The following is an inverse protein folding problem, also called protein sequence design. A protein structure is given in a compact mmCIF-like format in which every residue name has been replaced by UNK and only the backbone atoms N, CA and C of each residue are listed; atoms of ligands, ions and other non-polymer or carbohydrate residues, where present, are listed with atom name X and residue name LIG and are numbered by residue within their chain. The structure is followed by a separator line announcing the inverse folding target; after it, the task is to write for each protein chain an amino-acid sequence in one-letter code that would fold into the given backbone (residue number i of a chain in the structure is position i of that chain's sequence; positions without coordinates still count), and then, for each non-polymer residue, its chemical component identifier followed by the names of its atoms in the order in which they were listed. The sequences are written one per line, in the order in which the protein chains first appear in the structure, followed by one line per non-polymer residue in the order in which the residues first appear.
data_IF_142023257276
#
_entry.id   IF_142023257276
#
_cell.length_a   1.000
_cell.length_b   1.000
_cell.length_c   1.000
_cell.angle_alpha   90.00
_cell.angle_beta   90.00
_cell.angle_gamma   90.00
#
_symmetry.space_group_name_H-M   'P 1'
#
loop_
_entity.id
_entity.type
_entity.pdbx_description
1 polymer ?
#
# COMPACT_ATOMS: atom_id res chain seq x y z
N UNK A 1 -10.87 -22.04 -14.07
CA UNK A 1 -12.44 -21.75 -13.92
C UNK A 1 -12.87 -21.50 -15.18
N UNK A 2 -12.15 -20.88 -16.13
CA UNK A 2 -13.43 -21.04 -17.57
C UNK A 2 -13.53 -21.93 -17.81
N UNK A 3 -13.64 -23.28 -17.96
CA UNK A 3 -13.72 -24.34 -18.35
C UNK A 3 -14.90 -24.86 -17.76
N UNK A 4 -14.79 -24.49 -16.43
CA UNK A 4 -16.06 -25.51 -15.51
C UNK A 4 -16.81 -24.01 -15.48
N UNK A 5 -16.92 -22.61 -15.49
CA UNK A 5 -17.97 -21.88 -15.58
C UNK A 5 -18.59 -21.62 -17.33
N UNK A 6 -17.92 -22.04 -17.86
CA UNK A 6 -18.32 -22.03 -19.20
C UNK A 6 -19.86 -22.34 -19.55
N UNK A 7 -20.57 -23.33 -18.92
CA UNK A 7 -22.22 -23.89 -19.15
C UNK A 7 -22.90 -22.60 -18.32
N UNK A 8 -22.38 -21.35 -18.16
CA UNK A 8 -23.19 -20.35 -17.20
C UNK A 8 -23.23 -19.54 -18.04
N UNK A 9 -24.55 -18.30 -18.67
CA UNK A 9 -24.33 -17.23 -19.94
C UNK A 9 -23.95 -16.67 -18.73
N UNK A 10 -24.57 -16.07 -17.23
CA UNK A 10 -24.53 -15.19 -16.53
C UNK A 10 -22.86 -14.56 -15.71
N UNK A 11 -22.53 -13.42 -15.96
CA UNK A 11 -21.30 -12.98 -15.31
C UNK A 11 -21.26 -13.42 -13.74
N UNK A 12 -22.48 -13.18 -13.07
CA UNK A 12 -22.86 -13.51 -11.35
C UNK A 12 -22.08 -14.80 -11.32
N UNK A 13 -23.19 -15.88 -11.99
CA UNK A 13 -22.99 -17.72 -11.73
C UNK A 13 -21.49 -17.61 -12.21
N UNK A 14 -21.28 -17.07 -13.17
CA UNK A 14 -19.73 -17.51 -13.81
C UNK A 14 -18.88 -17.51 -12.67
N UNK A 15 -18.87 -16.30 -11.97
CA UNK A 15 -18.19 -15.75 -10.55
C UNK A 15 -18.26 -16.73 -9.68
N UNK A 16 -19.35 -16.77 -9.06
CA UNK A 16 -20.15 -17.74 -7.73
C UNK A 16 -19.58 -19.07 -8.19
N UNK A 17 -20.22 -19.88 -9.43
CA UNK A 17 -19.28 -21.14 -9.76
C UNK A 17 -18.08 -20.96 -9.64
N UNK A 18 -16.80 -20.33 -10.17
CA UNK A 18 -15.73 -20.42 -10.04
C UNK A 18 -15.19 -20.32 -8.29
N UNK A 19 -15.85 -19.58 -7.85
CA UNK A 19 -15.78 -19.31 -5.67
C UNK A 19 -15.97 -20.80 -5.32
N UNK A 20 -17.08 -21.62 -5.78
CA UNK A 20 -17.35 -22.52 -5.26
C UNK A 20 -16.30 -23.93 -6.01
N UNK A 21 -15.53 -24.01 -6.86
CA UNK A 21 -14.53 -24.82 -7.84
C UNK A 21 -13.45 -24.26 -6.91
N UNK A 22 -12.94 -22.64 -6.50
CA UNK A 22 -11.44 -22.78 -5.87
C UNK A 22 -11.88 -23.88 -3.84
N UNK A 23 -13.41 -23.77 -3.71
CA UNK A 23 -13.66 -24.42 -2.50
C UNK A 23 -13.26 -25.59 -2.59
N UNK A 24 -13.83 -26.48 -3.56
CA UNK A 24 -13.26 -27.44 -4.17
C UNK A 24 -12.58 -28.20 -4.43
N UNK A 25 -12.06 -27.22 -4.73
CA UNK A 25 -9.85 -27.28 -4.56
C UNK A 25 -9.28 -27.41 -3.70
N UNK A 26 -9.69 -26.78 -2.60
CA UNK A 26 -8.96 -26.89 -1.19
C UNK A 26 -9.42 -27.91 -0.31
N UNK A 27 -10.85 -28.47 -0.64
CA UNK A 27 -11.39 -29.56 0.00
C UNK A 27 -10.61 -30.85 -0.81
N UNK A 28 -10.34 -30.83 -2.23
CA UNK A 28 -10.18 -32.05 -2.44
C UNK A 28 -8.80 -32.45 -2.55
N UNK A 29 -8.08 -31.18 -2.20
CA UNK A 29 -6.48 -31.34 -1.69
C UNK A 29 -6.55 -31.30 -0.46
N UNK A 30 -6.96 -31.40 0.65
CA UNK A 30 -7.36 -31.70 2.31
C UNK A 30 -6.39 -32.05 2.92
N UNK A 31 -6.08 -33.53 2.52
CA UNK A 31 -5.10 -34.49 3.10
C UNK A 31 -3.98 -34.72 1.92
N UNK A 32 -3.58 -34.03 0.92
CA UNK A 32 -2.59 -33.94 0.03
C UNK A 32 -1.10 -33.37 0.79
N UNK A 33 -0.17 -33.92 0.70
CA UNK A 33 0.80 -33.14 1.56
C UNK A 33 1.81 -32.96 0.16
N UNK A 34 1.86 -33.09 -1.17
CA UNK A 34 2.30 -33.10 -2.26
C UNK A 34 2.48 -31.55 -2.70
N UNK A 35 3.74 -31.35 -2.50
CA UNK A 35 4.43 -29.84 -2.79
C UNK A 35 3.60 -29.15 -4.29
N UNK A 36 3.38 -29.78 -5.20
CA UNK A 36 1.95 -29.35 -6.09
C UNK A 36 0.86 -29.28 -5.38
N UNK A 37 0.28 -30.09 -4.65
CA UNK A 37 -0.76 -29.69 -3.41
C UNK A 37 -1.03 -28.54 -2.52
N UNK A 38 0.29 -28.21 -2.26
CA UNK A 38 0.50 -26.62 -1.21
C UNK A 38 0.29 -25.77 -2.46
N UNK A 39 1.16 -25.49 -3.53
CA UNK A 39 1.00 -24.68 -4.13
C UNK A 39 -0.49 -24.10 -4.59
N UNK A 40 -1.06 -25.48 -5.28
CA UNK A 40 -2.70 -25.20 -5.20
C UNK A 40 -3.45 -25.19 -4.51
N UNK A 41 -3.06 -25.19 -3.06
CA UNK A 41 -3.85 -24.68 -2.28
C UNK A 41 -3.79 -23.31 -1.75
N UNK A 42 -2.67 -22.68 -1.69
CA UNK A 42 -2.32 -21.46 -1.79
C UNK A 42 -2.61 -20.85 -2.66
N UNK A 43 -2.75 -21.07 -3.95
CA UNK A 43 -3.40 -20.36 -5.24
C UNK A 43 -4.48 -20.42 -5.16
N UNK A 44 -5.34 -21.29 -4.82
CA UNK A 44 -7.09 -20.90 -4.43
C UNK A 44 -7.00 -20.30 -3.35
N UNK A 45 -6.45 -20.40 -2.20
CA UNK A 45 -6.79 -19.21 -1.16
C UNK A 45 -6.62 -18.19 -1.65
N UNK A 46 -5.89 -17.81 -2.37
CA UNK A 46 -5.43 -16.50 -2.48
C UNK A 46 -6.66 -16.10 -3.26
N UNK A 47 -7.00 -16.53 -4.69
CA UNK A 47 -7.20 -16.00 -5.09
C UNK A 47 -9.09 -16.13 -4.80
N UNK A 48 -9.50 -16.80 -3.71
CA UNK A 48 -10.64 -16.95 -3.08
C UNK A 48 -10.62 -15.41 -2.10
N UNK A 49 -9.82 -15.02 -2.03
CA UNK A 49 -9.83 -13.88 -0.96
C UNK A 49 -9.85 -12.61 -1.50
N UNK A 50 -9.39 -12.44 -3.27
CA UNK A 50 -9.96 -11.39 -4.29
C UNK A 50 -10.93 -11.24 -4.39
N UNK A 51 -11.08 -9.93 -4.60
CA UNK A 51 -12.96 -9.41 -5.22
C UNK A 51 -12.79 -9.63 -6.52
N UNK A 52 -14.84 -10.19 -6.41
CA UNK A 52 -15.28 -10.61 -7.72
C UNK A 52 -14.81 -9.47 -9.32
N UNK A 53 -14.65 -8.35 -9.16
CA UNK A 53 -14.15 -7.58 -9.90
C UNK A 53 -12.95 -8.18 -10.42
N UNK A 54 -11.77 -8.51 -10.14
CA UNK A 54 -10.37 -9.53 -10.36
C UNK A 54 -10.63 -10.78 -10.79
N UNK A 55 -11.36 -11.88 -10.10
CA UNK A 55 -11.60 -12.62 -10.78
C UNK A 55 -12.34 -12.60 -12.14
N UNK A 56 -12.93 -11.63 -12.37
CA UNK A 56 -14.08 -11.56 -13.80
C UNK A 56 -12.58 -10.94 -14.67
N UNK A 57 -12.04 -9.72 -14.81
CA UNK A 57 -10.94 -9.71 -15.65
C UNK A 57 -9.91 -10.06 -15.29
N UNK A 58 -9.45 -10.85 -14.29
CA UNK A 58 -8.12 -12.17 -14.52
C UNK A 58 -8.18 -13.10 -15.28
N UNK A 59 -8.94 -13.98 -14.59
CA UNK A 59 -9.30 -15.10 -14.67
C UNK A 59 -10.81 -15.53 -15.73
N UNK A 60 -11.31 -15.19 -15.75
CA UNK A 60 -12.78 -14.82 -16.34
C UNK A 60 -12.92 -14.39 -17.57
N UNK A 61 -12.06 -13.40 -18.13
CA UNK A 61 -11.53 -13.17 -19.37
C UNK A 61 -11.79 -13.79 -20.47
N UNK A 62 -12.35 -13.74 -21.61
CA UNK A 62 -12.17 -14.61 -22.47
C UNK A 62 -10.83 -14.60 -23.38
N UNK A 63 -10.36 -12.95 -23.56
CA UNK A 63 -9.25 -12.83 -24.65
C UNK A 63 -7.86 -12.55 -23.54
N UNK A 64 -7.44 -13.49 -22.94
CA UNK A 64 -5.80 -13.25 -22.67
C UNK A 64 -4.78 -13.82 -23.45
N UNK A 65 -4.01 -13.03 -23.74
CA UNK A 65 -3.18 -13.26 -24.70
C UNK A 65 -2.01 -14.19 -24.00
N UNK A 66 -2.18 -14.29 -22.81
CA UNK A 66 -0.95 -14.95 -22.35
C UNK A 66 0.32 -14.72 -22.62
N UNK A 67 0.72 -12.86 -22.56
CA UNK A 67 2.44 -12.83 -23.07
C UNK A 67 3.51 -13.43 -22.12
N UNK A 68 4.44 -13.52 -22.72
CA UNK A 68 6.00 -14.00 -21.89
C UNK A 68 6.49 -11.98 -22.26
N UNK A 69 6.98 -11.59 -20.83
CA UNK A 69 7.46 -10.06 -20.71
C UNK A 69 8.19 -9.85 -22.24
N UNK A 70 9.27 -10.51 -22.73
CA UNK A 70 10.10 -10.13 -23.79
C UNK A 70 9.08 -10.34 -25.42
N UNK A 71 7.84 -10.86 -25.61
CA UNK A 71 6.65 -10.96 -26.40
C UNK A 71 5.75 -9.55 -26.45
N UNK A 72 6.03 -9.57 -25.51
CA UNK A 72 5.49 -7.82 -24.90
C UNK A 72 5.76 -6.46 -25.44
N UNK A 73 7.17 -6.94 -25.08
CA UNK A 73 8.09 -6.16 -25.30
C UNK A 73 8.75 -5.92 -26.61
N UNK A 74 9.07 -6.94 -27.28
CA UNK A 74 8.56 -7.08 -28.97
C UNK A 74 7.60 -6.44 -29.55
N UNK A 75 6.63 -6.34 -29.00
CA UNK A 75 5.41 -5.38 -29.64
C UNK A 75 5.42 -4.04 -29.45
N UNK A 76 6.09 -3.75 -28.23
CA UNK A 76 6.31 -2.58 -27.94
C UNK A 76 6.93 -2.02 -28.39
N UNK A 77 8.31 -2.42 -28.84
CA UNK A 77 9.21 -2.09 -29.96
C UNK A 77 9.35 -1.31 -31.04
N UNK A 78 8.33 -2.50 -32.04
CA UNK A 78 7.52 -2.43 -33.27
C UNK A 78 6.73 -0.67 -33.19
N UNK A 79 6.45 -0.50 -32.22
CA UNK A 79 5.09 1.02 -31.91
C UNK A 79 7.08 2.12 -31.13
N UNK A 80 7.95 1.68 -31.89
CA UNK A 80 9.08 3.33 -31.22
C UNK A 80 9.49 3.12 -29.69
N UNK A 81 9.06 2.08 -28.74
CA UNK A 81 8.71 2.16 -27.31
C UNK A 81 9.91 1.27 -26.81
N UNK A 82 10.60 2.13 -25.48
CA UNK A 82 10.94 0.85 -24.87
C UNK A 82 10.75 1.12 -23.20
N UNK A 83 11.48 -0.09 -22.56
CA UNK A 83 11.31 -0.47 -21.29
C UNK A 83 11.73 0.59 -20.81
N UNK A 84 11.00 1.32 -19.58
CA UNK A 84 11.43 1.96 -18.51
C UNK A 84 12.07 1.19 -17.34
N UNK A 85 10.60 0.94 -16.68
CA UNK A 85 10.79 0.08 -15.70
C UNK A 85 9.70 -0.38 -15.24
N UNK A 86 9.41 -1.43 -13.94
CA UNK A 86 8.03 -1.72 -13.56
C UNK A 86 7.79 -1.41 -12.57
N UNK A 87 6.42 -0.10 -12.47
CA UNK A 87 6.04 0.55 -11.53
C UNK A 87 6.14 -0.29 -9.93
N UNK A 88 6.58 -1.73 -9.57
CA UNK A 88 7.21 -2.10 -8.81
C UNK A 88 8.64 -2.00 -8.60
N UNK A 89 9.50 -1.18 -8.13
CA UNK A 89 10.81 -1.10 -8.92
C UNK A 89 11.09 -2.34 -7.52
N UNK A 90 10.88 -2.82 -6.59
CA UNK A 90 11.28 -4.30 -6.17
C UNK A 90 11.31 -5.25 -6.67
N UNK A 91 10.36 -5.26 -7.98
CA UNK A 91 10.51 -6.45 -8.53
C UNK A 91 11.81 -6.47 -9.54
N UNK A 92 12.07 -5.60 -9.50
CA UNK A 92 13.00 -5.55 -10.55
C UNK A 92 14.55 -5.24 -9.58
N UNK A 93 14.53 -5.71 -8.82
CA UNK A 93 16.00 -5.67 -7.72
C UNK A 93 16.50 -7.07 -7.56
N UNK A 94 17.55 -7.11 -7.91
CA UNK A 94 18.36 -8.54 -7.72
C UNK A 94 18.76 -8.89 -6.22
N UNK A 95 19.15 -7.64 -5.82
CA UNK A 95 19.84 -8.13 -4.66
C UNK A 95 19.54 -9.04 -3.72
N UNK A 96 18.11 -9.29 -3.59
CA UNK A 96 18.05 -10.78 -3.11
C UNK A 96 18.31 -12.16 -2.76
N UNK A 97 18.66 -12.59 -4.59
CA UNK A 97 19.29 -13.49 -5.18
C UNK A 97 21.03 -13.97 -4.71
N UNK A 98 20.99 -15.27 -4.66
CA UNK A 98 22.48 -15.39 -4.47
C UNK A 98 23.30 -14.55 -5.66
N UNK A 99 24.69 -14.31 -4.92
CA UNK A 99 25.27 -13.64 -5.38
C UNK A 99 25.86 -13.76 -6.80
N UNK A 100 26.05 -15.27 -7.45
CA UNK A 100 26.49 -16.12 -8.15
C UNK A 100 25.68 -16.31 -9.24
N UNK A 101 24.15 -15.81 -8.97
CA UNK A 101 23.31 -15.50 -9.78
C UNK A 101 23.03 -14.21 -10.45
N UNK A 102 23.39 -13.13 -9.52
CA UNK A 102 23.14 -11.56 -9.77
C UNK A 102 24.45 -11.25 -10.42
N UNK A 103 25.59 -12.18 -10.79
CA UNK A 103 26.86 -11.69 -11.22
C UNK A 103 26.34 -12.05 -12.72
N UNK A 104 25.90 -13.55 -12.53
CA UNK A 104 25.30 -14.29 -13.96
C UNK A 104 24.17 -13.32 -14.90
N UNK A 105 23.44 -12.73 -14.08
CA UNK A 105 22.31 -11.87 -14.51
C UNK A 105 22.93 -10.55 -15.15
N UNK A 106 23.92 -10.46 -14.65
CA UNK A 106 24.27 -8.77 -14.64
C UNK A 106 25.52 -8.69 -16.30
N UNK A 107 25.78 -9.80 -16.18
CA UNK A 107 26.52 -10.18 -17.42
C UNK A 107 26.00 -10.33 -18.66
N UNK A 108 24.29 -10.54 -18.82
CA UNK A 108 23.73 -10.37 -19.52
C UNK A 108 23.29 -9.13 -20.66
N UNK A 109 23.72 -8.08 -20.08
CA UNK A 109 23.55 -6.66 -20.27
C UNK A 109 22.56 -6.33 -21.42
N UNK A 110 21.20 -6.85 -20.88
CA UNK A 110 20.23 -6.42 -21.57
C UNK A 110 18.69 -6.61 -20.72
N UNK A 111 18.34 -6.02 -20.36
CA UNK A 111 17.51 -5.41 -19.50
C UNK A 111 15.71 -6.54 -19.53
N UNK A 112 16.10 -6.64 -20.18
CA UNK A 112 14.51 -7.43 -21.36
C UNK A 112 14.78 -8.97 -21.03
N UNK A 113 15.94 -9.72 -21.34
CA UNK A 113 16.24 -10.49 -21.13
C UNK A 113 16.48 -10.99 -19.42
N UNK A 114 17.14 -10.10 -18.71
CA UNK A 114 17.58 -10.34 -17.42
C UNK A 114 15.80 -10.07 -16.78
N UNK A 115 14.96 -9.36 -16.79
CA UNK A 115 13.84 -9.56 -16.63
C UNK A 115 12.82 -10.56 -16.87
N UNK A 116 13.09 -10.77 -18.02
CA UNK A 116 12.31 -12.33 -18.62
C UNK A 116 12.96 -13.70 -17.83
N UNK A 117 14.34 -13.34 -17.55
CA UNK A 117 14.74 -14.46 -16.63
C UNK A 117 14.21 -14.37 -15.15
N UNK A 118 13.81 -13.05 -14.55
CA UNK A 118 13.27 -13.03 -13.32
C UNK A 118 12.09 -13.13 -13.48
N UNK A 119 10.91 -12.88 -14.36
CA UNK A 119 10.17 -14.22 -14.29
C UNK A 119 9.61 -15.50 -14.40
N UNK A 120 10.81 -16.20 -14.80
CA UNK A 120 10.91 -17.58 -14.72
C UNK A 120 11.25 -18.11 -13.50
N UNK A 121 12.24 -17.75 -12.61
CA UNK A 121 12.30 -18.04 -11.47
C UNK A 121 11.71 -17.52 -10.54
N UNK A 122 11.05 -16.64 -10.36
CA UNK A 122 9.72 -15.97 -9.76
C UNK A 122 8.47 -16.49 -9.47
N UNK A 123 8.37 -16.86 -10.67
CA UNK A 123 6.93 -17.01 -10.96
C UNK A 123 5.54 -16.27 -11.53
N UNK A 124 6.64 -14.94 -11.75
CA UNK A 124 6.31 -13.63 -12.65
C UNK A 124 4.64 -13.62 -12.54
N UNK A 125 3.54 -13.35 -12.38
CA UNK A 125 2.16 -13.54 -12.70
C UNK A 125 1.26 -12.39 -13.12
N UNK A 126 2.27 -11.05 -12.93
CA UNK A 126 1.62 -9.54 -13.35
C UNK A 126 2.51 -8.81 -13.59
N UNK A 127 2.54 -7.65 -14.36
CA UNK A 127 3.36 -6.72 -14.53
C UNK A 127 2.59 -5.29 -14.84
N UNK A 128 3.44 -4.54 -14.45
CA UNK A 128 2.79 -3.23 -14.49
C UNK A 128 3.77 -2.14 -15.36
N UNK A 129 4.01 -2.40 -16.49
CA UNK A 129 4.77 -1.81 -17.17
C UNK A 129 4.75 -0.41 -17.56
N UNK A 130 6.19 0.05 -17.40
CA UNK A 130 6.45 1.73 -18.20
C UNK A 130 7.47 1.88 -19.20
N UNK A 131 6.43 1.88 -19.87
CA UNK A 131 7.04 2.43 -21.29
C UNK A 131 7.81 4.25 -21.77
N UNK A 132 8.69 4.13 -22.34
CA UNK A 132 8.88 5.69 -23.05
C UNK A 132 9.28 5.68 -24.30
N UNK A 133 9.45 6.61 -24.97
CA UNK A 133 10.20 6.57 -26.50
C UNK A 133 11.55 6.49 -26.65
N UNK A 134 11.54 5.50 -27.72
CA UNK A 134 13.14 5.22 -27.81
C UNK A 134 14.02 5.61 -27.84
N UNK A 135 13.77 7.20 -28.48
CA UNK A 135 14.76 8.77 -28.04
C UNK A 135 15.60 8.99 -27.13
N UNK A 136 14.90 8.46 -25.82
CA UNK A 136 15.29 9.04 -24.49
C UNK A 136 16.38 8.32 -23.97
N UNK A 137 17.61 8.46 -23.57
CA UNK A 137 18.74 8.10 -22.75
C UNK A 137 18.46 7.80 -21.57
N UNK A 138 18.31 6.64 -21.16
CA UNK A 138 17.86 5.73 -20.29
C UNK A 138 19.07 5.76 -19.12
N UNK A 139 19.16 6.43 -17.42
CA UNK A 139 20.51 5.81 -16.91
C UNK A 139 20.00 5.02 -15.85
N UNK A 140 20.35 3.44 -15.81
CA UNK A 140 20.24 2.75 -15.20
C UNK A 140 21.32 2.42 -13.67
N UNK A 141 22.13 3.28 -13.76
CA UNK A 141 23.07 3.45 -12.31
C UNK A 141 22.58 4.16 -11.54
N UNK A 142 21.99 3.97 -10.23
CA UNK A 142 21.26 4.39 -9.11
C UNK A 142 22.29 4.47 -8.34
N UNK A 143 22.51 5.64 -7.60
CA UNK A 143 23.60 5.67 -6.64
C UNK A 143 23.04 6.29 -5.34
N UNK A 144 23.57 5.90 -4.09
CA UNK A 144 23.29 6.26 -2.85
C UNK A 144 22.40 7.74 -2.82
N UNK A 145 23.24 8.81 -3.21
CA UNK A 145 23.06 10.25 -3.54
C UNK A 145 21.77 10.71 -4.51
N UNK A 146 21.37 9.90 -5.23
CA UNK A 146 20.02 10.02 -6.11
C UNK A 146 18.90 9.88 -5.03
N UNK A 147 18.82 9.37 -3.72
CA UNK A 147 17.74 9.83 -2.78
C UNK A 147 17.74 11.29 -2.47
N UNK A 148 18.64 12.29 -2.30
CA UNK A 148 18.31 13.79 -2.39
C UNK A 148 17.13 14.47 -3.49
N UNK A 149 17.02 13.54 -4.97
CA UNK A 149 15.96 13.85 -5.77
C UNK A 149 14.75 13.78 -5.73
N UNK A 150 14.16 13.22 -4.22
CA UNK A 150 12.95 12.56 -3.78
C UNK A 150 12.56 13.09 -2.45
N UNK A 151 11.41 13.20 -2.68
CA UNK A 151 10.59 13.38 -1.25
C UNK A 151 10.62 11.68 -1.06
N UNK A 152 10.27 11.41 0.49
CA UNK A 152 10.47 9.77 0.82
C UNK A 152 8.96 10.00 1.62
N UNK A 153 8.48 8.37 1.09
CA UNK A 153 6.80 8.89 2.21
C UNK A 153 6.87 7.93 3.15
N UNK A 154 7.04 7.85 4.35
CA UNK A 154 7.11 6.90 4.80
C UNK A 154 6.04 5.74 5.23
N UNK A 155 6.57 4.38 5.75
CA UNK A 155 5.30 4.02 5.79
C UNK A 155 5.25 3.44 7.32
N UNK A 156 4.23 2.89 7.97
CA UNK A 156 4.08 2.95 9.11
C UNK A 156 4.91 1.70 9.91
N UNK A 157 5.49 1.65 10.66
CA UNK A 157 6.39 0.30 11.45
C UNK A 157 5.44 0.61 12.60
N UNK A 158 5.23 -0.87 13.06
CA UNK A 158 4.12 -1.81 13.80
C UNK A 158 4.51 -1.67 14.97
N UNK A 159 4.96 -0.61 15.28
CA UNK A 159 5.45 -1.25 17.27
C UNK A 159 5.75 0.36 18.02
N UNK A 160 5.55 0.65 19.00
CA UNK A 160 6.05 1.71 19.86
C UNK A 160 7.48 1.46 20.51
N UNK A 161 8.74 2.15 20.47
CA UNK A 161 9.47 1.14 20.79
C UNK A 161 10.26 2.32 22.09
N UNK A 162 11.52 2.52 22.34
CA UNK A 162 12.20 2.71 23.20
C UNK A 162 13.38 3.03 22.66
N UNK A 163 13.57 4.05 22.03
CA UNK A 163 14.68 5.67 21.18
C UNK A 163 16.28 4.81 21.82
N UNK A 164 16.12 4.99 23.15
CA UNK A 164 17.36 4.58 23.79
C UNK A 164 17.54 3.71 23.81
N UNK A 165 16.98 2.08 23.83
CA UNK A 165 17.49 0.97 24.13
C UNK A 165 18.69 0.47 23.18
N UNK A 166 19.43 -0.38 23.74
CA UNK A 166 20.67 -0.64 22.88
C UNK A 166 20.52 -2.20 22.38
N UNK A 167 18.84 -2.71 22.68
CA UNK A 167 18.33 -3.74 21.82
C UNK A 167 17.95 -3.53 20.47
N UNK A 168 18.04 -4.92 19.54
CA UNK A 168 17.79 -4.73 18.02
C UNK A 168 16.09 -4.65 18.04
N UNK A 169 16.07 -3.78 17.62
CA UNK A 169 13.95 -3.62 17.29
C UNK A 169 13.97 -3.88 16.07
N UNK A 170 12.78 -4.74 15.81
CA UNK A 170 12.14 -4.94 14.76
C UNK A 170 10.54 -3.98 14.48
N UNK A 171 11.25 -3.75 13.12
CA UNK A 171 10.47 -3.01 12.29
C UNK A 171 9.70 -3.98 10.77
N UNK A 172 8.30 -4.09 11.56
CA UNK A 172 7.92 -4.92 10.49
C UNK A 172 6.85 -3.95 9.41
N UNK A 173 6.93 -4.35 7.98
CA UNK A 173 6.16 -3.47 6.81
C UNK A 173 4.93 -3.82 6.83
N UNK A 174 4.08 -2.85 6.78
CA UNK A 174 2.77 -3.10 6.49
C UNK A 174 2.06 -4.22 7.23
N UNK A 175 2.29 -4.02 8.79
CA UNK A 175 1.48 -5.85 9.07
C UNK A 175 2.49 -7.04 8.93
N UNK A 176 3.29 -7.16 8.20
CA UNK A 176 3.67 -8.57 7.64
C UNK A 176 4.91 -9.07 8.63
N UNK A 177 4.21 -9.46 9.47
CA UNK A 177 5.62 -10.46 10.29
C UNK A 177 6.60 -11.16 9.61
N UNK A 178 6.64 -11.14 8.47
CA UNK A 178 7.75 -11.79 7.47
C UNK A 178 8.88 -11.28 6.53
N UNK A 179 8.34 -9.76 7.15
CA UNK A 179 8.88 -8.79 6.48
C UNK A 179 9.24 -7.65 7.23
N UNK A 180 10.70 -7.63 7.83
CA UNK A 180 10.76 -6.45 8.82
C UNK A 180 12.14 -6.28 8.36
N UNK A 181 12.54 -5.28 9.26
CA UNK A 181 14.04 -4.41 9.11
C UNK A 181 13.99 -4.78 10.51
N UNK A 182 15.54 -4.99 10.97
CA UNK A 182 16.05 -5.14 12.28
C UNK A 182 17.67 -4.34 12.07
N UNK A 183 17.50 -3.28 13.56
CA UNK A 183 18.54 -2.47 13.59
C UNK A 183 18.97 -2.03 15.46
N UNK A 184 20.02 -2.23 15.57
CA UNK A 184 20.72 -1.53 17.10
C UNK A 184 21.42 -0.20 16.96
N UNK A 185 21.09 0.74 15.94
CA UNK A 185 21.63 1.92 15.63
C UNK A 185 20.55 2.72 16.14
N UNK A 186 21.20 3.70 17.10
CA UNK A 186 20.23 4.76 17.24
C UNK A 186 19.73 5.94 16.22
N UNK A 187 20.72 5.74 14.75
CA UNK A 187 20.29 6.86 14.58
C UNK A 187 19.20 6.29 13.10
N UNK A 188 19.61 4.81 13.10
CA UNK A 188 17.95 4.34 12.25
C UNK A 188 17.37 4.24 12.95
N UNK A 189 17.25 3.82 13.81
CA UNK A 189 16.31 3.55 15.29
C UNK A 189 15.33 5.13 15.11
N UNK A 190 15.68 6.37 15.55
CA UNK A 190 15.91 7.90 14.94
C UNK A 190 15.03 7.92 13.72
N UNK A 191 15.64 7.39 12.61
CA UNK A 191 14.94 7.69 11.25
C UNK A 191 13.17 6.74 11.42
N UNK A 192 13.22 5.70 11.40
CA UNK A 192 12.40 4.67 11.33
C UNK A 192 11.00 5.75 12.30
N UNK A 193 11.12 5.71 13.51
CA UNK A 193 10.50 6.71 14.40
C UNK A 193 10.10 8.43 13.85
N UNK A 194 11.13 8.84 12.93
CA UNK A 194 10.61 9.77 11.86
C UNK A 194 9.31 9.72 11.01
N UNK A 195 9.78 7.94 10.69
CA UNK A 195 8.71 7.38 9.56
C UNK A 195 7.20 7.19 10.29
N UNK A 196 7.68 7.12 11.64
CA UNK A 196 6.22 6.23 11.75
C UNK A 196 5.04 7.66 12.32
N UNK A 197 6.00 9.00 12.44
CA UNK A 197 5.59 10.27 12.89
C UNK A 197 4.70 10.67 11.57
N UNK A 198 5.16 10.55 10.68
CA UNK A 198 5.02 11.33 9.22
C UNK A 198 4.64 10.29 8.26
N UNK A 199 3.52 8.92 8.89
CA UNK A 199 3.09 8.08 7.58
C UNK A 199 2.27 8.96 6.46
N UNK A 200 2.10 8.07 5.48
CA UNK A 200 2.20 8.79 3.86
C UNK A 200 2.37 10.04 3.72
N UNK A 201 3.16 10.80 4.51
CA UNK A 201 3.54 12.45 4.28
C UNK A 201 4.96 12.31 3.35
N UNK A 202 5.06 12.99 2.25
CA UNK A 202 6.48 12.71 1.41
C UNK A 202 7.38 13.81 2.34
N UNK A 203 8.63 13.71 2.57
CA UNK A 203 9.61 14.30 3.58
C UNK A 203 10.69 14.40 2.54
N UNK A 204 11.44 15.38 2.33
CA UNK A 204 13.20 15.24 1.61
C UNK A 204 13.43 15.00 3.01
N UNK A 205 15.04 14.45 2.14
CA UNK A 205 16.14 13.65 2.99
C UNK A 205 16.40 14.63 3.93
N UNK A 206 16.60 15.94 4.01
CA UNK A 206 17.01 16.82 4.90
C UNK A 206 16.11 16.94 6.19
N UNK A 207 14.79 17.17 5.89
CA UNK A 207 13.50 16.92 6.91
C UNK A 207 13.54 15.83 7.94
N UNK A 208 13.73 14.71 7.16
CA UNK A 208 13.84 13.39 7.56
C UNK A 208 15.02 13.58 8.67
N UNK A 209 16.13 13.71 8.02
CA UNK A 209 17.18 13.76 9.07
C UNK A 209 17.34 14.88 10.00
N UNK A 210 16.39 16.32 10.18
CA UNK A 210 16.55 16.89 10.52
C UNK A 210 15.19 16.23 12.24
N UNK A 211 14.61 15.59 11.45
CA UNK A 211 13.51 15.42 12.63
C UNK A 211 13.78 14.28 13.26
N UNK A 212 14.83 13.67 12.89
CA UNK A 212 15.42 12.67 13.72
C UNK A 212 16.33 13.22 14.61
N UNK A 213 17.02 13.95 14.00
CA UNK A 213 17.99 14.52 15.01
C UNK A 213 17.56 15.13 16.54
N UNK A 214 16.65 15.88 16.23
CA UNK A 214 15.64 16.64 17.56
C UNK A 214 15.43 15.62 18.60
N UNK A 215 15.21 13.98 17.55
CA UNK A 215 14.71 12.83 18.58
C UNK A 215 15.88 12.20 19.55
N UNK A 216 17.09 12.91 19.13
CA UNK A 216 18.21 12.37 19.39
C UNK A 216 19.08 14.06 20.11
N UNK A 217 18.30 14.67 20.89
CA UNK A 217 18.59 16.36 21.80
C UNK A 217 19.14 16.87 20.69
N UNK A 218 19.58 16.85 19.06
CA UNK A 218 19.75 17.81 18.32
C UNK A 218 21.42 18.00 17.71
N UNK A 219 21.97 16.71 18.36
CA UNK A 219 23.67 16.64 18.01
C UNK A 219 24.02 15.71 17.24
N UNK A 220 23.18 14.90 16.68
CA UNK A 220 24.02 13.99 15.61
C UNK A 220 23.36 14.29 13.94
N UNK A 221 23.35 15.08 13.86
CA UNK A 221 22.58 15.47 12.38
C UNK A 221 23.69 14.98 11.44
N UNK A 222 25.06 14.92 11.53
CA UNK A 222 25.92 14.15 10.67
C UNK A 222 25.93 12.61 10.31
N UNK A 223 25.74 12.12 11.64
CA UNK A 223 25.86 10.89 11.62
C UNK A 223 24.68 10.26 11.07
N UNK A 224 23.29 10.79 11.56
CA UNK A 224 21.84 10.24 10.85
C UNK A 224 21.87 10.62 9.35
N UNK A 225 22.72 11.57 8.93
CA UNK A 225 23.01 11.83 7.17
C UNK A 225 23.94 10.93 6.69
N UNK A 226 24.75 10.63 6.96
CA UNK A 226 25.59 9.68 7.07
C UNK A 226 24.40 8.13 6.82
N UNK A 227 24.40 7.81 7.56
CA UNK A 227 23.69 6.20 7.82
C UNK A 227 22.30 6.73 7.13
N UNK A 228 21.58 7.49 6.95
CA UNK A 228 20.91 7.30 6.19
C UNK A 228 20.56 7.40 4.58
N UNK A 229 21.54 8.05 4.17
CA UNK A 229 22.37 8.20 2.72
C UNK A 229 23.00 6.87 2.12
N UNK A 230 23.54 5.75 3.35
CA UNK A 230 24.21 4.28 3.01
C UNK A 230 23.04 3.60 2.96
N UNK A 231 21.77 3.89 3.10
CA UNK A 231 21.10 2.71 3.53
C UNK A 231 19.89 3.16 2.61
N UNK A 232 18.84 4.42 2.73
CA UNK A 232 18.01 4.69 1.59
C UNK A 232 17.48 4.05 0.59
N UNK A 233 18.31 4.42 0.08
CA UNK A 233 18.59 3.43 -1.77
C UNK A 233 18.20 2.08 -1.98
N UNK A 234 18.88 2.10 -0.58
CA UNK A 234 18.99 0.17 -0.82
C UNK A 234 17.45 -0.15 -0.27
N UNK A 235 16.78 0.54 0.58
CA UNK A 235 15.48 -0.10 1.55
C UNK A 235 14.45 0.54 0.05
N UNK A 236 14.58 1.64 -1.05
CA UNK A 236 13.63 1.64 -1.56
C UNK A 236 13.33 0.48 -2.65
N UNK A 237 14.74 -0.27 -3.42
CA UNK A 237 14.93 -0.66 -3.85
C UNK A 237 14.46 -2.28 -3.54
N UNK A 238 14.20 -2.08 -2.25
CA UNK A 238 13.68 -3.59 -1.53
C UNK A 238 12.12 -3.16 -1.51
N UNK A 239 12.13 -1.90 -1.66
CA UNK A 239 10.16 -1.72 -1.26
C UNK A 239 9.99 -1.72 -0.35
N UNK A 240 11.00 -1.05 0.67
CA UNK A 240 10.58 -0.93 2.26
C UNK A 240 10.55 0.63 2.55
N UNK A 241 10.86 1.89 1.47
CA UNK A 241 10.63 3.22 1.17
C UNK A 241 10.13 3.21 0.12
N UNK A 242 8.66 4.09 0.01
CA UNK A 242 8.63 4.98 -1.16
C UNK A 242 8.90 5.94 -1.11
N UNK A 243 9.74 6.54 -2.87
CA UNK A 243 9.80 7.71 -3.20
C UNK A 243 8.95 8.52 -3.88
N UNK A 244 9.36 10.02 -3.93
CA UNK A 244 7.67 10.44 -5.00
C UNK A 244 8.64 11.95 -5.36
N UNK A 245 7.88 12.13 -6.40
CA UNK A 245 7.89 14.08 -6.46
C UNK A 245 7.03 14.29 -5.88
N UNK A 246 6.00 14.18 -5.03
CA UNK A 246 5.49 15.03 -4.88
C UNK A 246 5.59 15.71 -3.54
N UNK A 247 5.18 16.95 -3.46
CA UNK A 247 5.31 17.84 -1.94
C UNK A 247 5.19 17.41 -1.21
N UNK A 248 5.67 17.39 0.46
CA UNK A 248 4.92 17.54 1.63
C UNK A 248 3.89 18.17 1.55
N UNK A 249 2.86 17.22 1.91
CA UNK A 249 1.79 18.17 2.76
C UNK A 249 1.90 19.10 3.22
N UNK A 250 0.33 20.30 3.18
CA UNK A 250 0.42 21.18 4.29
C UNK A 250 -0.13 19.98 5.26
N UNK A 251 0.26 21.25 6.74
CA UNK A 251 -0.79 20.56 7.98
C UNK A 251 -2.27 20.69 8.23
N UNK A 252 -2.71 19.77 8.58
CA UNK A 252 -4.25 19.90 8.24
C UNK A 252 -5.19 20.39 9.52
N UNK A 253 -5.86 21.39 9.68
CA UNK A 253 -6.43 21.93 11.04
C UNK A 253 -7.47 20.77 11.34
N UNK A 254 -7.20 20.24 12.02
CA UNK A 254 -8.14 18.96 12.93
C UNK A 254 -8.89 19.48 13.80
N UNK A 255 -9.20 21.11 14.06
CA UNK A 255 -10.32 21.50 14.57
C UNK A 255 -11.31 21.72 13.22
N UNK A 256 -11.42 21.70 12.32
CA UNK A 256 -11.87 22.48 11.32
C UNK A 256 -11.49 21.57 10.27
N UNK A 257 -11.97 20.04 10.06
CA UNK A 257 -10.85 19.27 9.06
C UNK A 257 -12.04 19.58 7.80
N UNK A 258 -10.90 19.26 6.81
CA UNK A 258 -11.56 19.37 5.62
C UNK A 258 -11.02 18.06 4.48
N UNK A 259 -11.84 17.37 4.00
CA UNK A 259 -12.33 16.49 3.06
C UNK A 259 -11.58 17.15 1.44
N UNK A 260 -10.99 16.24 0.80
CA UNK A 260 -10.63 16.34 -0.76
C UNK A 260 -12.29 16.72 -1.33
N UNK A 261 -12.33 17.01 -2.39
CA UNK A 261 -13.42 17.51 -3.15
C UNK A 261 -13.64 15.84 -3.92
N UNK A 262 -12.92 14.95 -4.08
CA UNK A 262 -13.00 13.56 -4.82
C UNK A 262 -13.97 13.03 -3.29
N UNK A 263 -13.40 13.32 -2.44
CA UNK A 263 -14.01 12.04 -0.63
C UNK A 263 -15.11 12.96 -0.53
N UNK A 264 -15.38 14.25 -0.73
CA UNK A 264 -16.32 14.33 -0.24
C UNK A 264 -17.57 14.02 -1.50
N UNK A 265 -17.41 14.20 -2.67
CA UNK A 265 -18.01 13.52 -3.83
C UNK A 265 -18.64 12.29 -3.44
N UNK A 266 -17.79 11.17 -2.93
CA UNK A 266 -17.67 9.59 -2.87
C UNK A 266 -18.57 9.23 -1.63
N UNK A 267 -18.70 9.98 -0.31
CA UNK A 267 -19.17 9.85 0.58
C UNK A 267 -20.32 10.54 0.37
N UNK A 268 -20.72 11.21 -0.37
CA UNK A 268 -22.73 11.99 -0.35
C UNK A 268 -23.06 11.08 -1.50
N UNK A 269 -22.15 10.77 -2.72
CA UNK A 269 -23.52 10.19 -3.91
C UNK A 269 -22.85 8.63 -4.32
N UNK A 270 -22.75 7.97 -3.47
CA UNK A 270 -21.57 6.78 -4.18
C UNK A 270 -22.21 5.47 -2.26
N UNK A 271 -22.65 4.38 -2.08
CA UNK A 271 -23.42 3.60 -1.73
C UNK A 271 -21.69 3.01 -1.04
N UNK A 272 -20.15 3.08 -1.56
CA UNK A 272 -19.13 2.47 -1.04
C UNK A 272 -18.75 2.76 0.10
N UNK A 273 -17.98 1.45 0.86
CA UNK A 273 -17.61 1.45 1.86
C UNK A 273 -16.18 2.08 2.16
N UNK A 274 -15.58 3.12 1.21
CA UNK A 274 -14.05 3.06 0.89
C UNK A 274 -14.19 4.29 0.14
N UNK A 275 -13.06 4.88 0.30
CA UNK A 275 -12.96 6.23 -0.54
C UNK A 275 -11.61 6.75 -1.25
N UNK A 276 -11.01 7.31 -1.82
CA UNK A 276 -10.25 7.12 -2.53
C UNK A 276 -9.04 8.77 -2.21
N UNK A 277 -7.93 8.40 -1.55
CA UNK A 277 -7.17 9.25 -0.89
C UNK A 277 -6.19 10.10 -1.71
N UNK A 278 -5.58 11.12 -1.30
CA UNK A 278 -4.56 11.46 -2.21
C UNK A 278 -3.53 10.93 -2.68
N UNK A 279 -3.49 9.95 -2.46
CA UNK A 279 -2.01 8.90 -3.02
C UNK A 279 -2.58 8.29 -4.50
N UNK A 280 -3.84 7.99 -4.36
CA UNK A 280 -5.20 7.64 -5.23
C UNK A 280 -5.53 6.19 -4.83
N UNK A 281 -5.26 5.78 -3.47
CA UNK A 281 -5.10 4.67 -2.62
C UNK A 281 -6.90 4.15 -2.44
N UNK A 282 -6.87 3.14 -2.18
CA UNK A 282 -8.46 3.06 -1.74
C UNK A 282 -8.45 2.76 -0.21
N UNK A 283 -9.04 3.54 0.50
CA UNK A 283 -8.96 3.56 2.33
C UNK A 283 -10.57 3.15 2.40
N UNK A 284 -10.77 1.77 3.28
CA UNK A 284 -11.85 1.18 3.95
C UNK A 284 -12.31 2.31 4.90
N UNK A 285 -13.39 2.48 4.52
CA UNK A 285 -14.76 3.60 5.70
C UNK A 285 -15.76 2.61 6.05
N UNK A 286 -15.88 2.82 7.44
CA UNK A 286 -17.53 2.26 8.13
C UNK A 286 -18.53 3.49 8.03
N UNK A 287 -19.62 3.13 8.60
CA UNK A 287 -20.23 4.13 8.47
C UNK A 287 -20.59 5.41 9.60
N UNK A 288 -20.16 5.61 10.43
CA UNK A 288 -19.18 6.34 11.19
C UNK A 288 -18.70 7.36 10.52
N UNK A 289 -17.43 6.61 9.76
CA UNK A 289 -16.33 7.60 8.91
C UNK A 289 -16.69 8.44 7.52
N UNK A 290 -17.70 7.54 7.10
CA UNK A 290 -18.36 8.31 5.77
C UNK A 290 -19.59 9.01 6.33
N UNK A 291 -20.13 9.52 7.24
CA UNK A 291 -20.97 10.22 7.77
C UNK A 291 -20.28 11.44 8.19
N UNK A 292 -19.15 11.11 8.93
CA UNK A 292 -18.18 12.02 9.79
C UNK A 292 -17.65 12.96 8.47
N UNK A 293 -17.11 11.98 7.37
CA UNK A 293 -16.13 12.55 6.20
C UNK A 293 -17.13 13.72 5.23
N UNK A 294 -18.12 13.45 5.31
CA UNK A 294 -19.50 14.20 4.83
C UNK A 294 -19.58 15.78 5.42
N UNK A 295 -19.05 16.51 6.38
CA UNK A 295 -19.60 17.25 7.18
C UNK A 295 -17.96 17.95 7.66
N UNK A 296 -16.74 17.00 7.04
CA UNK A 296 -15.59 17.84 7.07
C UNK A 296 -14.78 18.43 5.91
N UNK A 297 -15.41 20.00 5.83
CA UNK A 297 -15.67 21.01 4.88
C UNK A 297 -14.67 21.64 5.06
N UNK A 298 -14.08 21.86 6.52
CA UNK A 298 -13.37 22.72 6.80
C UNK A 298 -14.01 24.59 7.40
N UNK A 299 -15.17 23.92 7.49
CA UNK A 299 -16.11 24.92 8.45
C UNK A 299 -16.32 24.57 9.82
N UNK A 300 -17.06 23.66 9.21
CA UNK A 300 -17.77 22.46 10.63
C UNK A 300 -16.39 22.22 11.88
N UNK A 301 -16.84 22.20 13.24
CA UNK A 301 -15.73 22.12 14.12
C UNK A 301 -16.06 20.62 14.66
N UNK A 302 -15.14 19.84 15.03
CA UNK A 302 -15.54 18.58 16.07
C UNK A 302 -16.97 18.84 16.49
N UNK A 303 -17.22 19.92 17.21
CA UNK A 303 -18.85 19.12 17.96
C UNK A 303 -19.80 19.55 16.90
N UNK A 304 -19.61 20.40 16.25
CA UNK A 304 -20.67 20.29 14.65
C UNK A 304 -21.01 19.33 13.93
N UNK A 305 -19.66 18.44 13.74
CA UNK A 305 -19.52 17.60 13.24
C UNK A 305 -19.95 16.13 13.69
N UNK A 306 -19.90 16.30 14.92
CA UNK A 306 -20.82 15.00 15.85
C UNK A 306 -22.31 15.44 15.90
N UNK A 307 -22.55 16.08 15.67
CA UNK A 307 -23.76 16.66 15.98
C UNK A 307 -24.67 16.46 14.34
N UNK A 308 -24.31 16.90 13.64
CA UNK A 308 -24.78 16.32 12.36
C UNK A 308 -23.96 14.96 12.11
N UNK A 309 -23.37 14.05 12.51
CA UNK A 309 -23.80 12.66 13.05
C UNK A 309 -24.69 11.60 13.82
N UNK A 310 -24.97 12.91 14.81
CA UNK A 310 -26.07 12.21 15.76
C UNK A 310 -27.83 12.57 15.15
N UNK A 311 -27.68 13.34 14.05
CA UNK A 311 -29.08 13.53 13.03
C UNK A 311 -29.00 12.00 12.38
N UNK A 312 -27.61 11.63 11.59
CA UNK A 312 -28.09 9.90 10.94
C UNK A 312 -28.36 8.80 12.13
N UNK A 313 -28.10 9.59 13.18
CA UNK A 313 -28.02 7.97 14.33
C UNK A 313 -29.90 8.57 14.77
N UNK A 314 -30.40 9.21 14.82
CA UNK A 314 -31.73 9.79 15.23
C UNK A 314 -32.82 9.58 14.09
N UNK A 315 -32.59 9.58 12.58
CA UNK A 315 -32.98 9.20 11.49
C UNK A 315 -33.19 7.66 11.36
N UNK A 316 -32.55 6.89 12.01
CA UNK A 316 -31.91 5.62 12.16
C UNK A 316 -31.15 5.19 10.69
N UNK A 317 -30.57 5.73 9.94
CA UNK A 317 -29.70 5.63 8.93
C UNK A 317 -28.24 5.31 9.39
N UNK A 318 -28.19 5.39 11.20
CA UNK A 318 -26.77 4.21 11.45
C UNK A 318 -27.40 4.44 12.99
N UNK A 319 -26.57 2.89 13.26
CA UNK A 319 -26.82 2.82 14.57
C UNK A 319 -25.85 2.04 15.33
N UNK A 320 -25.07 2.52 16.58
CA UNK A 320 -23.99 2.28 17.38
C UNK A 320 -24.13 1.26 18.60
N UNK A 321 -22.98 0.31 18.11
CA UNK A 321 -23.19 -0.25 19.16
C UNK A 321 -21.77 -0.80 19.76
N UNK A 322 -22.01 -1.13 20.90
CA UNK A 322 -20.80 -1.60 21.62
C UNK A 322 -20.95 -3.33 22.56
N UNK A 323 -20.24 -3.80 22.68
CA UNK A 323 -20.34 -5.11 22.63
C UNK A 323 -21.30 -5.98 22.28
N UNK A 324 -21.40 -5.94 21.00
CA UNK A 324 -22.99 -6.35 20.28
C UNK A 324 -23.88 -6.14 20.67
N UNK A 325 -24.08 -5.45 21.51
CA UNK A 325 -25.59 -4.43 22.07
C UNK A 325 -25.72 -2.92 21.30
N UNK A 326 -26.52 -2.52 20.62
CA UNK A 326 -27.26 -1.50 20.25
C UNK A 326 -27.31 -0.75 21.50
N UNK A 327 -26.39 0.29 21.91
CA UNK A 327 -26.48 1.77 22.75
C UNK A 327 -27.98 2.51 22.05
N UNK A 328 -29.14 2.46 23.49
CA UNK A 328 -30.30 2.92 22.95
C UNK A 328 -30.27 4.46 24.05
N UNK A 329 -29.55 4.97 24.52
CA UNK A 329 -29.08 6.34 25.40
C UNK A 329 -28.53 7.09 24.42
N UNK A 330 -28.86 8.14 23.74
CA UNK A 330 -28.93 9.08 23.26
C UNK A 330 -27.65 9.93 23.76
N UNK A 331 -27.31 10.16 25.16
CA UNK A 331 -26.23 11.00 25.50
C UNK A 331 -24.81 9.84 25.29
N UNK A 332 -24.90 8.74 26.21
CA UNK A 332 -24.27 7.54 25.28
C UNK A 332 -23.71 7.46 24.24
N UNK A 333 -24.27 7.13 23.13
CA UNK A 333 -23.94 7.59 21.83
C UNK A 333 -23.27 9.10 21.88
N UNK A 334 -23.63 9.80 22.12
CA UNK A 334 -23.05 11.26 21.85
C UNK A 334 -21.17 11.33 22.83
N UNK A 335 -21.53 10.60 23.54
CA UNK A 335 -20.35 10.19 24.17
C UNK A 335 -18.99 9.21 23.70
N UNK A 336 -19.90 8.36 23.40
CA UNK A 336 -18.86 7.06 22.25
C UNK A 336 -18.71 8.16 21.10
N UNK A 337 -19.30 8.49 20.19
CA UNK A 337 -18.77 9.38 19.12
C UNK A 337 -18.07 10.51 19.35
N UNK A 338 -17.73 11.45 20.63
CA UNK A 338 -16.72 11.93 21.07
C UNK A 338 -15.39 11.02 20.87
N UNK A 339 -15.34 9.99 21.96
CA UNK A 339 -14.51 9.18 21.50
C UNK A 339 -14.07 8.89 20.89
N UNK A 340 -14.72 8.31 19.38
CA UNK A 340 -14.18 7.75 18.50
C UNK A 340 -13.38 8.94 17.22
N UNK A 341 -14.25 10.51 17.70
CA UNK A 341 -13.72 11.19 16.80
C UNK A 341 -12.00 11.35 16.81
N UNK A 342 -11.78 11.55 17.91
CA UNK A 342 -10.23 12.18 18.25
C UNK A 342 -9.18 11.08 17.04
N UNK A 343 -9.11 10.02 17.07
CA UNK A 343 -8.51 8.50 16.88
C UNK A 343 -8.83 8.63 15.38
N UNK A 344 -10.32 8.89 15.12
CA UNK A 344 -10.36 9.11 13.84
C UNK A 344 -9.80 10.00 13.03
N UNK A 345 -9.50 11.49 13.56
CA UNK A 345 -9.25 12.31 12.91
C UNK A 345 -7.38 11.73 12.75
N UNK A 346 -7.17 11.32 13.25
CA UNK A 346 -5.54 11.03 13.38
C UNK A 346 -5.27 10.24 12.12
N UNK A 347 -6.24 9.14 12.26
CA UNK A 347 -6.79 8.42 11.72
C UNK A 347 -6.40 8.73 9.77
N UNK A 348 -7.15 9.57 9.46
CA UNK A 348 -7.96 10.15 8.65
C UNK A 348 -6.78 11.64 7.73
N UNK A 349 -6.06 11.77 8.70
CA UNK A 349 -4.55 12.49 8.67
C UNK A 349 -3.47 11.45 7.87
N UNK A 350 -3.41 10.42 9.10
CA UNK A 350 -1.94 9.29 8.57
C UNK A 350 -2.65 8.83 7.37
N UNK A 351 -3.61 8.47 6.41
CA UNK A 351 -3.91 7.93 5.66
C UNK A 351 -4.25 9.31 4.17
N UNK A 352 -3.84 10.38 4.91
CA UNK A 352 -4.05 11.80 3.58
C UNK A 352 -5.68 11.92 3.02
N UNK A 353 -6.31 11.70 3.88
CA UNK A 353 -7.92 11.82 3.73
C UNK A 353 -7.83 13.17 3.79
N UNK A 354 -7.34 14.30 4.31
CA UNK A 354 -7.61 15.66 4.89
C UNK A 354 -6.92 16.70 3.96
N UNK A 355 -6.91 17.84 3.84
CA UNK A 355 -6.31 18.60 3.05
C UNK A 355 -6.21 20.14 3.74
#
# INVERSE_FOLDING_TARGET
MLYHSNTFNNIQDKIAQSRLLLEFVKDSLETSDSPYAQVLKSEASLLAKQNDHYLRHDHLEEDNVQYYFHEFMDEAKKNNLQYLSDCSIASMYLGNMPAKVVEKLQAINDIVRTEQYMDFITNRRFRSTLLCHNSVKLNRSINNEDINKFNIVPEKPLVDIDLNSLETEKFYYNGNKDSSLSTSSPYMKAILYTFSENINNPMSFDKIAVSSNKKLHGTKLNEIKAEFLANAMKLVLQGYINITLQATRKEVDINKPKASKLIAYQVAHTPNMWVTNQRHEVVAINLFKKFALQYMDGKHDNKQIIESVMQHINSGEMTLSRDGKKIENIDEVRKELETFLQPTLTRFVTNALLI
#
